data_IF_954989380208
#
_entry.id   IF_954989380208
#
_cell.length_a   1.000
_cell.length_b   1.000
_cell.length_c   1.000
_cell.angle_alpha   90.00
_cell.angle_beta   90.00
_cell.angle_gamma   90.00
#
_symmetry.space_group_name_H-M   'P 1'
#
loop_
_entity.id
_entity.type
_entity.pdbx_description
1 polymer ?
#
# COMPACT_ATOMS: atom_id res chain seq x y z
N UNK A 1 -68.59 5.97 31.17
CA UNK A 1 -67.43 7.07 30.80
C UNK A 1 -66.55 6.54 30.67
N UNK A 2 -65.73 6.43 29.71
CA UNK A 2 -64.14 6.12 29.25
C UNK A 2 -63.12 6.41 29.71
N UNK A 3 -62.03 5.73 30.06
CA UNK A 3 -61.03 6.08 29.82
C UNK A 3 -59.65 6.76 30.65
N UNK A 4 -58.78 6.88 31.31
CA UNK A 4 -57.85 5.67 30.47
C UNK A 4 -56.76 5.06 31.10
N UNK A 5 -56.13 3.92 30.88
CA UNK A 5 -54.85 3.60 31.49
C UNK A 5 -53.49 4.36 30.84
N UNK A 6 -52.43 4.66 32.11
CA UNK A 6 -51.28 4.87 31.64
C UNK A 6 -50.75 3.55 31.33
N UNK A 7 -49.98 3.40 29.72
CA UNK A 7 -48.71 2.28 29.58
C UNK A 7 -47.62 3.25 29.63
N UNK A 8 -46.74 2.50 30.24
CA UNK A 8 -45.71 2.83 30.26
C UNK A 8 -44.32 2.41 29.00
N UNK A 9 -44.30 3.31 28.20
CA UNK A 9 -43.72 3.13 27.07
C UNK A 9 -41.58 3.54 27.88
N UNK A 10 -41.47 2.29 28.18
CA UNK A 10 -39.73 2.39 28.26
C UNK A 10 -39.36 2.54 27.02
N UNK A 11 -38.51 3.52 26.25
CA UNK A 11 -37.45 3.54 25.17
C UNK A 11 -36.32 3.21 25.32
N UNK A 12 -36.06 2.12 25.19
CA UNK A 12 -34.75 1.24 24.84
C UNK A 12 -34.24 1.88 22.98
N UNK A 13 -33.59 2.73 23.81
CA UNK A 13 -32.62 3.15 22.46
C UNK A 13 -30.99 1.89 21.96
N UNK A 14 -31.39 0.84 21.79
CA UNK A 14 -30.48 0.15 21.39
C UNK A 14 -29.86 0.81 19.90
N UNK A 15 -28.05 1.53 20.66
CA UNK A 15 -27.31 1.97 19.96
C UNK A 15 -26.69 0.96 18.93
N UNK A 16 -26.52 1.46 17.84
CA UNK A 16 -26.26 0.46 16.55
C UNK A 16 -24.81 0.21 16.88
N UNK A 17 -24.07 -0.79 17.55
CA UNK A 17 -22.96 -1.03 17.54
C UNK A 17 -22.62 -1.70 16.23
N UNK A 18 -22.67 -1.20 15.16
CA UNK A 18 -22.12 -1.76 13.68
C UNK A 18 -20.82 -3.03 14.25
N UNK A 19 -20.76 -3.88 14.31
CA UNK A 19 -19.71 -5.26 14.47
C UNK A 19 -19.09 -5.41 13.18
N UNK A 20 -18.90 -4.41 12.78
CA UNK A 20 -17.46 -4.47 11.76
C UNK A 20 -17.18 -5.48 11.67
N UNK A 21 -17.13 -7.31 11.18
CA UNK A 21 -16.29 -7.98 11.34
C UNK A 21 -14.71 -7.51 11.01
N UNK A 22 -14.35 -7.75 12.13
CA UNK A 22 -12.83 -7.81 11.85
C UNK A 22 -11.88 -8.68 10.71
N UNK A 23 -11.50 -7.96 9.84
CA UNK A 23 -10.99 -8.21 8.78
C UNK A 23 -9.70 -9.21 9.30
N UNK A 24 -9.64 -10.55 9.07
CA UNK A 24 -8.63 -10.57 9.38
C UNK A 24 -7.03 -10.74 8.85
N UNK A 25 -6.55 -9.97 7.79
CA UNK A 25 -5.51 -9.48 7.31
C UNK A 25 -5.36 -8.18 7.57
N UNK A 26 -6.56 -7.36 8.94
CA UNK A 26 -6.03 -6.31 8.84
C UNK A 26 -5.20 -6.01 10.29
N UNK A 27 -4.96 -4.94 10.32
CA UNK A 27 -4.42 -4.70 11.80
C UNK A 27 -4.67 -3.02 12.23
N UNK A 28 -4.80 -2.65 12.79
CA UNK A 28 -5.68 -1.29 13.52
C UNK A 28 -5.13 -0.95 14.71
N UNK A 29 -4.65 0.40 15.39
CA UNK A 29 -4.94 0.58 16.61
C UNK A 29 -6.17 0.86 17.19
N UNK A 30 -6.36 0.32 18.63
CA UNK A 30 -7.39 0.39 19.14
C UNK A 30 -8.30 1.68 18.53
N UNK A 31 -9.14 1.95 18.59
CA UNK A 31 -9.43 3.85 19.17
C UNK A 31 -9.54 4.52 20.25
N UNK A 32 -8.39 5.28 19.38
CA UNK A 32 -7.91 6.32 20.47
C UNK A 32 -6.35 6.44 20.85
N UNK A 33 -6.18 4.94 20.29
CA UNK A 33 -4.86 4.45 20.95
C UNK A 33 -3.87 5.75 19.61
N UNK A 34 -2.31 5.20 20.15
CA UNK A 34 -1.87 5.57 18.65
C UNK A 34 -1.33 5.07 18.11
N UNK A 35 -0.82 5.60 16.78
CA UNK A 35 -0.45 4.80 15.27
C UNK A 35 0.85 4.04 15.99
N UNK A 36 0.48 2.62 14.61
CA UNK A 36 1.48 1.49 15.40
C UNK A 36 2.63 1.65 14.64
N UNK A 37 3.51 1.61 15.65
CA UNK A 37 5.08 1.32 15.95
C UNK A 37 5.30 0.71 14.95
N UNK A 38 4.75 -1.10 14.55
CA UNK A 38 5.28 -2.28 14.12
C UNK A 38 3.88 -2.75 13.45
N UNK A 39 4.11 -3.51 12.54
CA UNK A 39 3.17 -3.94 11.73
C UNK A 39 3.42 -5.27 11.76
N UNK A 40 2.66 -6.36 12.30
CA UNK A 40 2.68 -7.94 12.30
C UNK A 40 2.80 -8.62 11.02
N UNK A 41 3.85 -9.53 10.86
CA UNK A 41 4.06 -10.64 9.99
C UNK A 41 4.83 -11.96 10.12
N UNK A 42 4.16 -13.02 9.45
CA UNK A 42 3.71 -13.06 7.44
C UNK A 42 2.26 -12.83 7.35
N UNK A 43 1.51 -12.12 6.86
CA UNK A 43 0.38 -12.47 6.06
C UNK A 43 0.69 -13.62 5.28
N UNK A 44 1.27 -12.82 4.08
CA UNK A 44 1.74 -13.98 2.69
C UNK A 44 2.93 -14.80 3.02
N UNK A 45 2.91 -15.64 2.50
CA UNK A 45 4.68 -16.27 2.08
C UNK A 45 4.32 -17.90 2.67
N UNK A 46 5.32 -18.25 2.40
CA UNK A 46 7.03 -17.60 2.16
C UNK A 46 6.44 -17.75 0.63
N UNK A 47 7.46 -16.78 -0.31
CA UNK A 47 7.70 -17.41 -1.49
C UNK A 47 9.45 -17.03 -1.68
N UNK A 48 9.92 -17.59 -3.17
CA UNK A 48 11.05 -18.12 -3.43
C UNK A 48 11.60 -16.59 -4.28
N UNK A 49 10.49 -16.00 -4.72
CA UNK A 49 11.04 -14.82 -5.56
C UNK A 49 10.21 -13.30 -5.01
N UNK A 50 10.96 -12.02 -5.19
CA UNK A 50 10.03 -10.73 -4.68
C UNK A 50 9.12 -10.59 -5.52
N UNK A 51 8.68 -10.64 -7.19
CA UNK A 51 8.04 -10.95 -8.01
C UNK A 51 6.59 -11.72 -7.68
N UNK A 52 6.99 -12.87 -7.63
CA UNK A 52 5.42 -13.64 -7.58
C UNK A 52 5.27 -13.21 -5.86
N UNK A 53 5.45 -12.70 -5.07
CA UNK A 53 5.27 -11.68 -3.81
C UNK A 53 4.73 -10.32 -3.50
N UNK A 54 5.18 -10.14 -4.96
CA UNK A 54 4.74 -8.74 -5.35
C UNK A 54 3.34 -8.59 -5.84
N UNK A 55 3.04 -9.64 -6.50
CA UNK A 55 1.77 -9.97 -7.46
C UNK A 55 0.78 -10.47 -6.78
N UNK A 56 0.97 -11.17 -5.76
CA UNK A 56 -0.02 -12.18 -4.65
C UNK A 56 -0.35 -10.53 -3.77
N UNK A 57 0.57 -9.92 -2.95
CA UNK A 57 0.45 -8.65 -2.69
C UNK A 57 -0.30 -7.96 -2.83
N UNK A 58 -0.48 -7.60 -4.45
CA UNK A 58 -1.03 -6.66 -5.46
C UNK A 58 -2.79 -7.18 -5.45
N UNK A 59 -2.80 -8.73 -5.26
CA UNK A 59 -4.20 -8.88 -5.46
C UNK A 59 -4.63 -9.13 -4.29
N UNK A 60 -4.17 -9.47 -2.91
CA UNK A 60 -4.54 -9.23 -1.83
C UNK A 60 -4.51 -7.78 -0.82
N UNK A 61 -3.84 -6.94 -1.18
CA UNK A 61 -4.53 -5.75 -1.25
C UNK A 61 -5.73 -4.93 -1.92
N UNK A 62 -5.61 -5.04 -3.09
CA UNK A 62 -7.00 -4.51 -4.07
C UNK A 62 -7.85 -5.13 -3.45
N UNK A 63 -7.97 -6.92 -3.00
CA UNK A 63 -9.51 -7.29 -3.23
C UNK A 63 -10.02 -6.86 -1.51
N UNK A 64 -9.43 -5.76 -1.13
CA UNK A 64 -9.70 -5.13 0.15
C UNK A 64 -10.79 -3.97 -0.45
N UNK A 65 -12.36 -3.75 0.73
CA UNK A 65 -12.85 -2.67 0.36
C UNK A 65 -12.66 -1.74 -0.30
N UNK A 66 -13.24 -1.56 -1.26
CA UNK A 66 -12.77 -0.08 -1.76
C UNK A 66 -11.56 0.57 -1.73
N UNK A 67 -10.59 -0.19 -2.16
CA UNK A 67 -9.13 -0.47 -2.58
C UNK A 67 -9.37 0.09 -3.55
N UNK A 68 -10.14 0.50 -4.54
CA UNK A 68 -10.31 1.41 -6.02
C UNK A 68 -11.52 2.35 -6.29
N UNK A 69 -11.27 2.89 -6.79
CA UNK A 69 -12.33 4.24 -7.54
C UNK A 69 -12.54 3.56 -8.98
N UNK A 70 -11.48 3.07 -9.54
CA UNK A 70 -11.56 2.93 -11.02
C UNK A 70 -11.09 3.86 -12.22
N UNK A 71 -11.53 4.11 -12.82
CA UNK A 71 -10.98 5.21 -13.64
C UNK A 71 -11.81 6.30 -13.47
N UNK A 72 -10.98 7.31 -13.59
CA UNK A 72 -11.18 8.81 -13.62
C UNK A 72 -12.48 9.56 -14.35
N UNK A 73 -12.25 8.95 -15.83
CA UNK A 73 -13.50 9.06 -16.31
C UNK A 73 -14.80 8.39 -16.42
N UNK A 74 -14.96 7.25 -15.41
CA UNK A 74 -16.12 6.82 -15.26
C UNK A 74 -17.43 8.22 -14.62
N UNK A 75 -18.46 7.69 -14.84
CA UNK A 75 -19.67 8.72 -13.80
C UNK A 75 -19.57 8.83 -12.54
N UNK A 76 -19.19 7.37 -11.72
CA UNK A 76 -19.67 7.01 -10.51
C UNK A 76 -17.93 7.45 -9.53
N UNK A 77 -16.88 7.76 -10.54
CA UNK A 77 -15.69 7.88 -9.76
C UNK A 77 -15.82 9.06 -8.39
N UNK A 78 -16.38 10.17 -8.87
CA UNK A 78 -16.41 10.88 -7.52
C UNK A 78 -16.41 10.54 -6.03
N UNK A 79 -17.55 9.51 -6.53
CA UNK A 79 -18.69 8.73 -5.04
C UNK A 79 -17.47 7.20 -4.60
N UNK A 80 -16.85 6.98 -5.46
CA UNK A 80 -15.57 5.82 -5.43
C UNK A 80 -14.61 6.42 -4.28
N UNK A 81 -14.33 7.27 -4.91
CA UNK A 81 -12.89 7.94 -4.61
C UNK A 81 -13.41 8.63 -3.06
N UNK A 82 -14.16 9.64 -2.98
CA UNK A 82 -14.55 9.95 -1.26
C UNK A 82 -14.49 8.24 -0.38
N UNK A 83 -15.16 7.39 -0.85
CA UNK A 83 -14.93 6.89 -0.07
C UNK A 83 -13.72 5.45 0.05
N UNK A 84 -12.54 5.93 -1.01
CA UNK A 84 -11.56 4.73 -1.28
C UNK A 84 -11.06 4.53 0.17
N UNK A 85 -10.40 3.65 0.67
CA UNK A 85 -9.33 3.71 1.25
C UNK A 85 -7.88 2.89 0.86
N UNK A 86 -6.80 3.21 0.98
CA UNK A 86 -5.61 2.92 1.16
C UNK A 86 -5.04 1.99 2.01
N UNK A 87 -4.76 0.88 1.63
CA UNK A 87 -4.21 -0.30 2.29
C UNK A 87 -3.09 -0.68 2.35
N UNK A 88 -1.61 -0.61 3.09
CA UNK A 88 -0.51 -0.49 3.16
C UNK A 88 0.16 -1.98 3.56
N UNK A 89 1.22 -2.62 3.46
CA UNK A 89 2.09 -3.81 4.12
C UNK A 89 3.41 -3.45 3.87
N UNK A 90 4.16 -4.11 4.39
CA UNK A 90 5.41 -4.64 3.68
C UNK A 90 5.93 -5.72 3.24
N UNK A 91 6.73 -5.62 2.19
CA UNK A 91 7.11 -6.75 1.56
C UNK A 91 8.87 -7.09 1.87
N UNK A 92 9.06 -8.08 2.36
CA UNK A 92 10.28 -8.36 3.44
C UNK A 92 10.93 -9.42 3.18
N UNK A 93 12.44 -9.88 3.21
CA UNK A 93 13.00 -10.80 3.19
C UNK A 93 13.77 -11.10 4.74
N UNK A 94 13.38 -12.80 4.53
CA UNK A 94 13.99 -13.91 5.46
C UNK A 94 15.04 -14.35 5.81
N UNK A 95 15.58 -14.35 7.25
CA UNK A 95 16.93 -15.46 7.10
C UNK A 95 16.93 -16.48 6.65
N UNK A 96 15.73 -17.21 6.04
CA UNK A 96 15.49 -18.55 5.75
C UNK A 96 15.44 -18.37 3.93
N UNK A 97 15.80 -17.29 3.92
CA UNK A 97 16.04 -17.13 2.21
C UNK A 97 14.74 -16.87 1.53
N UNK A 98 13.48 -16.45 2.62
CA UNK A 98 12.03 -15.98 1.36
C UNK A 98 11.79 -15.10 1.41
N UNK A 99 11.00 -14.62 0.73
CA UNK A 99 10.30 -13.18 0.94
C UNK A 99 8.76 -13.64 1.80
N UNK A 100 8.08 -12.90 2.06
CA UNK A 100 6.87 -12.46 2.83
C UNK A 100 6.21 -11.49 2.68
N UNK A 101 5.02 -11.51 3.11
CA UNK A 101 4.37 -9.86 3.09
C UNK A 101 3.63 -9.92 4.44
N UNK A 102 3.79 -8.75 5.51
CA UNK A 102 3.31 -8.27 6.22
C UNK A 102 1.81 -8.14 6.59
N UNK A 103 1.13 -8.42 7.78
CA UNK A 103 -0.29 -8.19 7.41
C UNK A 103 -0.17 -6.68 6.93
N UNK A 104 -1.81 -6.83 6.74
CA UNK A 104 -2.38 -4.72 6.18
C UNK A 104 -2.26 -3.50 7.67
N UNK A 105 -2.18 -2.82 6.98
CA UNK A 105 -3.27 -1.75 7.69
C UNK A 105 -3.73 -0.70 6.97
N UNK A 106 -4.66 0.04 7.34
CA UNK A 106 -5.65 1.22 6.53
C UNK A 106 -5.19 2.52 7.24
N UNK A 107 -4.73 2.72 8.22
CA UNK A 107 -4.37 3.82 8.98
C UNK A 107 -3.87 4.76 7.92
N UNK A 108 -4.55 5.69 8.26
CA UNK A 108 -4.09 7.02 6.99
C UNK A 108 -4.19 8.31 7.63
N UNK A 109 -3.55 9.11 6.96
CA UNK A 109 -3.36 10.71 7.83
C UNK A 109 -3.81 11.22 5.70
N UNK A 110 -5.33 11.77 6.14
CA UNK A 110 -5.82 12.27 5.41
C UNK A 110 -5.63 13.64 5.27
N UNK A 111 -5.24 14.45 4.06
CA UNK A 111 -4.64 15.81 3.59
C UNK A 111 -5.77 16.52 3.38
N UNK A 112 -6.89 16.96 3.50
CA UNK A 112 -7.93 17.58 3.26
C UNK A 112 -7.79 18.68 2.11
N UNK A 113 -6.43 19.15 1.96
CA UNK A 113 -5.54 20.63 1.41
C UNK A 113 -5.16 19.84 -0.14
N UNK A 114 -4.60 18.63 -0.34
CA UNK A 114 -4.17 18.23 -1.26
C UNK A 114 -5.40 17.14 -1.70
N UNK A 115 -6.07 17.00 -1.20
CA UNK A 115 -7.30 15.53 -1.78
C UNK A 115 -6.86 14.41 -1.31
N UNK A 116 -5.42 14.60 -0.57
CA UNK A 116 -4.74 12.37 -0.75
C UNK A 116 -5.22 12.32 0.46
N UNK A 117 -4.97 10.78 0.61
CA UNK A 117 -4.79 9.60 1.62
C UNK A 117 -3.85 9.16 0.86
N UNK A 118 -3.38 9.12 2.25
CA UNK A 118 -1.35 8.27 2.24
C UNK A 118 -1.96 7.46 3.36
N UNK A 119 -1.72 6.50 3.13
CA UNK A 119 -1.60 4.63 3.94
C UNK A 119 -0.54 5.03 4.92
N UNK A 120 0.00 5.01 6.42
CA UNK A 120 0.58 5.19 7.37
C UNK A 120 0.88 3.90 7.80
N UNK A 121 2.16 3.36 7.19
CA UNK A 121 2.61 1.84 6.82
C UNK A 121 3.94 2.40 8.01
N UNK A 122 3.89 1.47 9.10
CA UNK A 122 4.70 1.23 10.36
C UNK A 122 5.84 1.30 10.06
N UNK A 123 7.35 1.59 10.36
CA UNK A 123 8.39 1.47 10.05
C UNK A 123 9.24 -0.16 10.06
N UNK A 124 8.32 -0.54 11.25
CA UNK A 124 8.95 -2.42 11.25
C UNK A 124 8.16 -3.25 11.09
N UNK A 125 8.54 -4.47 10.62
CA UNK A 125 7.51 -5.69 10.93
C UNK A 125 8.12 -6.70 12.16
N UNK A 126 6.85 -6.64 12.66
CA UNK A 126 6.86 -7.76 13.85
C UNK A 126 7.06 -9.34 13.73
N UNK A 127 7.76 -10.32 12.84
CA UNK A 127 7.05 -11.67 12.48
C UNK A 127 7.83 -12.36 13.84
N UNK A 128 6.93 -12.94 14.57
CA UNK A 128 7.55 -13.15 16.12
C UNK A 128 8.59 -14.78 15.35
N UNK A 129 8.54 -15.22 14.50
CA UNK A 129 9.38 -16.21 13.93
C UNK A 129 10.81 -15.94 13.95
N UNK A 130 11.39 -14.37 13.87
CA UNK A 130 12.80 -13.82 13.71
C UNK A 130 13.17 -12.52 14.69
N UNK A 131 14.10 -12.40 14.53
CA UNK A 131 14.62 -11.26 15.58
C UNK A 131 14.41 -10.03 14.31
N UNK A 132 13.93 -8.70 15.14
CA UNK A 132 13.45 -7.86 14.30
C UNK A 132 14.49 -7.22 13.48
N UNK A 133 15.90 -7.60 13.79
CA UNK A 133 17.32 -6.70 13.03
C UNK A 133 17.80 -8.00 11.55
N UNK A 134 17.00 -8.73 11.94
CA UNK A 134 17.36 -10.40 11.11
C UNK A 134 16.98 -9.84 9.61
N UNK A 135 15.59 -9.38 9.96
CA UNK A 135 14.76 -9.09 8.60
C UNK A 135 15.01 -8.12 7.33
N UNK A 136 14.96 -7.54 6.53
CA UNK A 136 15.29 -7.12 5.04
C UNK A 136 13.77 -6.62 4.43
N UNK A 137 14.12 -5.19 4.71
CA UNK A 137 12.92 -4.62 3.23
C UNK A 137 13.19 -4.32 2.39
N UNK A 138 12.06 -4.60 1.45
CA UNK A 138 12.36 -4.89 0.11
C UNK A 138 11.28 -4.04 -0.80
N UNK A 139 9.74 -4.25 -0.42
CA UNK A 139 8.88 -3.45 -0.76
C UNK A 139 8.02 -2.71 0.19
N UNK A 140 7.98 -1.70 0.62
CA UNK A 140 6.93 -0.52 0.73
C UNK A 140 5.92 -0.82 -0.89
N UNK A 141 4.65 -1.38 0.47
CA UNK A 141 3.19 -1.80 -0.67
C UNK A 141 2.28 -0.73 -0.61
N UNK A 142 1.92 -0.27 -1.20
CA UNK A 142 0.48 0.27 -1.05
C UNK A 142 -0.27 0.26 -2.41
N UNK A 143 -1.93 0.38 -2.35
CA UNK A 143 -2.67 1.04 -3.65
C UNK A 143 -2.94 2.15 -4.03
N UNK A 144 -3.01 3.03 -4.52
CA UNK A 144 -3.33 4.04 -4.79
C UNK A 144 -5.25 3.68 -5.47
N UNK A 145 -6.19 4.57 -5.19
CA UNK A 145 -7.10 4.21 -5.56
C UNK A 145 -7.88 4.31 -6.71
N UNK A 146 -6.41 5.40 -7.21
CA UNK A 146 -6.82 4.55 -8.84
C UNK A 146 -5.48 5.79 -9.59
N UNK A 147 -5.68 5.37 -10.91
CA UNK A 147 -4.03 5.46 -11.41
C UNK A 147 -3.21 6.42 -11.52
N UNK A 148 -3.53 6.98 -10.27
CA UNK A 148 -2.35 8.46 -10.04
C UNK A 148 -0.77 7.25 -10.18
N UNK A 149 0.05 8.63 -10.66
CA UNK A 149 1.53 8.48 -10.12
C UNK A 149 1.88 8.55 -8.35
N UNK A 150 2.58 8.22 -8.16
CA UNK A 150 2.91 8.29 -6.65
C UNK A 150 3.09 9.88 -6.10
N UNK A 151 3.05 10.04 -4.98
CA UNK A 151 2.84 11.16 -4.71
C UNK A 151 4.11 11.58 -4.44
N UNK A 152 4.38 12.77 -3.65
CA UNK A 152 5.80 13.45 -2.88
C UNK A 152 5.57 12.99 -1.79
N UNK A 153 5.06 12.60 -1.02
CA UNK A 153 4.69 11.81 0.06
C UNK A 153 5.61 10.42 0.40
N UNK A 154 5.22 9.72 -0.75
CA UNK A 154 5.46 8.44 -0.99
C UNK A 154 6.81 8.32 -1.42
N UNK A 155 7.17 8.88 -2.21
CA UNK A 155 8.84 9.75 -2.56
C UNK A 155 10.10 9.69 -1.13
N UNK A 156 9.05 10.78 -0.49
CA UNK A 156 9.97 11.18 0.92
C UNK A 156 9.73 10.13 2.08
N UNK A 157 8.55 9.19 2.24
CA UNK A 157 8.63 8.05 3.07
C UNK A 157 9.88 7.12 2.40
N UNK A 158 9.78 6.59 1.07
CA UNK A 158 10.47 5.25 1.13
C UNK A 158 12.22 5.88 1.06
N UNK A 159 12.28 7.11 0.84
CA UNK A 159 13.59 7.70 1.06
C UNK A 159 14.00 7.73 2.76
N UNK A 160 13.25 8.26 3.48
CA UNK A 160 13.32 7.99 5.20
C UNK A 160 13.32 6.63 5.52
N UNK A 161 12.14 5.44 4.88
CA UNK A 161 12.90 3.98 5.51
C UNK A 161 14.51 3.75 4.79
N UNK A 162 14.65 3.76 3.96
CA UNK A 162 16.07 3.65 3.21
C UNK A 162 17.12 3.93 4.35
N UNK A 163 17.01 5.12 4.96
CA UNK A 163 17.84 5.41 5.77
C UNK A 163 17.89 4.86 7.12
N UNK A 164 16.98 4.12 7.15
CA UNK A 164 16.45 3.41 8.65
C UNK A 164 16.92 1.98 8.32
N UNK A 165 16.78 1.66 7.62
CA UNK A 165 16.86 -0.16 6.74
C UNK A 165 17.97 -0.50 5.88
N UNK A 166 18.69 0.79 5.37
CA UNK A 166 19.15 1.09 4.23
C UNK A 166 18.24 0.97 2.54
N UNK A 167 18.99 0.90 1.99
CA UNK A 167 18.78 1.16 0.68
C UNK A 167 18.76 -0.21 -0.01
N UNK A 168 19.58 -1.26 0.13
CA UNK A 168 19.83 -2.47 -1.10
C UNK A 168 19.53 -3.66 0.25
N UNK A 169 19.00 -4.99 0.16
CA UNK A 169 19.08 -5.91 0.92
C UNK A 169 19.94 -6.99 -0.13
N UNK A 170 20.57 -7.87 0.50
CA UNK A 170 21.51 -9.07 -0.34
C UNK A 170 20.06 -10.27 0.07
N UNK A 171 20.43 -10.78 -1.22
CA UNK A 171 19.14 -12.13 -0.80
C UNK A 171 19.45 -13.43 -1.76
N UNK A 172 19.22 -14.43 -1.72
CA UNK A 172 20.03 -15.42 -2.71
C UNK A 172 19.80 -15.09 -3.70
N UNK A 173 19.02 -14.47 -4.18
CA UNK A 173 19.40 -14.21 -5.96
C UNK A 173 20.03 -12.45 -6.36
N UNK A 174 20.90 -11.91 -5.26
CA UNK A 174 21.32 -11.21 -5.51
C UNK A 174 20.75 -9.84 -4.54
N UNK A 175 21.72 -8.62 -4.76
CA UNK A 175 21.20 -7.49 -4.43
C UNK A 175 19.52 -7.10 -4.90
N UNK A 176 18.93 -6.62 -4.03
CA UNK A 176 17.75 -6.22 -4.66
C UNK A 176 17.69 -4.64 -3.95
N UNK A 177 17.02 -3.58 -4.42
CA UNK A 177 16.94 -2.49 -4.09
C UNK A 177 15.68 -1.97 -3.44
N UNK A 178 15.40 -1.41 -2.20
CA UNK A 178 14.03 -0.99 -1.48
C UNK A 178 13.15 0.05 -2.54
N UNK A 179 12.05 -0.13 -2.67
CA UNK A 179 11.19 0.65 -3.56
C UNK A 179 9.88 0.72 -2.45
N UNK A 180 9.34 1.50 -3.34
CA UNK A 180 8.13 1.69 -3.11
C UNK A 180 7.08 1.39 -4.23
N UNK A 181 6.05 0.50 -3.79
CA UNK A 181 5.23 0.19 -4.89
C UNK A 181 3.41 0.19 -4.47
N UNK A 182 2.71 1.11 -5.44
CA UNK A 182 1.52 1.71 -5.23
C UNK A 182 0.72 1.04 -6.63
N UNK A 183 -0.61 -0.01 -6.04
CA UNK A 183 -0.49 -0.63 -7.10
C UNK A 183 -2.21 0.09 -7.35
N UNK A 184 -2.84 -0.05 -8.42
CA UNK A 184 -3.89 0.18 -9.16
C UNK A 184 -4.57 -0.86 -9.51
N UNK A 185 -6.36 -0.31 -9.77
CA UNK A 185 -7.01 -1.42 -10.54
C UNK A 185 -7.90 -0.42 -11.22
N UNK A 186 -8.23 -0.86 -12.67
CA UNK A 186 -9.51 -0.02 -13.58
C UNK A 186 -10.58 -0.05 -13.33
N UNK A 187 -11.05 -1.36 -12.62
CA UNK A 187 -12.00 -1.48 -12.07
C UNK A 187 -12.49 -1.36 -10.94
N UNK A 188 -13.74 -0.94 -10.60
CA UNK A 188 -14.21 -0.25 -8.87
C UNK A 188 -14.31 -1.17 -8.57
N UNK A 189 -15.32 -2.67 -8.31
CA UNK A 189 -15.44 -4.18 -7.52
C UNK A 189 -15.84 -4.99 -8.60
N UNK A 190 -15.42 -5.97 -8.84
CA UNK A 190 -13.74 -6.33 -7.86
C UNK A 190 -13.03 -5.66 -8.77
N UNK A 191 -12.27 -5.18 -7.90
CA UNK A 191 -10.74 -4.76 -8.31
C UNK A 191 -9.60 -5.75 -8.53
N UNK A 192 -9.51 -5.49 -9.80
CA UNK A 192 -7.98 -6.47 -10.47
C UNK A 192 -6.33 -5.67 -10.19
N UNK A 193 -5.52 -7.00 -10.17
CA UNK A 193 -4.38 -6.09 -9.95
C UNK A 193 -4.05 -6.12 -11.47
N UNK A 194 -4.37 -4.54 -12.00
CA UNK A 194 -4.04 -4.27 -13.52
C UNK A 194 -2.19 -3.55 -13.62
N UNK A 195 -2.62 -3.33 -12.51
CA UNK A 195 -0.42 -2.27 -12.60
C UNK A 195 -0.06 -1.97 -11.49
N UNK A 196 0.87 -1.27 -11.47
CA UNK A 196 1.39 -0.58 -10.18
C UNK A 196 2.22 0.66 -10.68
N UNK A 197 2.76 1.94 -9.58
CA UNK A 197 3.86 2.31 -9.99
C UNK A 197 5.19 2.01 -9.16
N UNK A 198 6.20 2.36 -9.21
CA UNK A 198 7.07 1.79 -8.47
C UNK A 198 8.15 3.35 -8.48
N UNK A 199 8.76 3.32 -7.39
CA UNK A 199 10.10 4.25 -6.82
C UNK A 199 11.03 4.02 -6.47
N UNK A 200 12.39 3.65 -6.91
CA UNK A 200 13.73 3.12 -6.55
C UNK A 200 14.43 4.36 -6.26
N UNK A 201 14.37 4.64 -5.11
CA UNK A 201 15.50 5.36 -4.19
C UNK A 201 16.71 5.97 -4.61
N UNK A 202 17.31 4.76 -5.46
CA UNK A 202 18.80 4.52 -5.70
C UNK A 202 19.36 5.05 -6.97
N UNK A 203 18.11 4.80 -7.95
CA UNK A 203 18.34 5.10 -9.26
C UNK A 203 17.64 6.72 -9.76
N UNK A 204 16.66 6.46 -8.47
CA UNK A 204 15.71 8.17 -8.74
C UNK A 204 14.79 7.90 -10.04
N UNK A 205 14.37 6.33 -10.42
CA UNK A 205 13.60 6.02 -11.37
C UNK A 205 12.28 5.53 -11.17
N UNK A 206 11.43 6.15 -11.53
CA UNK A 206 9.65 6.52 -11.71
C UNK A 206 9.33 5.47 -12.61
N UNK A 207 8.91 4.49 -12.42
CA UNK A 207 8.51 3.09 -13.41
C UNK A 207 7.12 3.02 -13.20
N UNK A 208 6.05 2.50 -14.38
CA UNK A 208 4.95 2.15 -14.56
C UNK A 208 4.58 0.81 -15.16
N UNK A 209 4.29 -0.14 -14.32
CA UNK A 209 4.12 -1.44 -14.55
C UNK A 209 2.37 -1.78 -14.95
N UNK A 210 1.95 -2.42 -16.53
CA UNK A 210 1.02 -2.49 -16.44
C UNK A 210 0.74 -3.43 -17.27
N UNK A 211 -0.39 -4.57 -16.82
CA UNK A 211 -0.58 -5.66 -17.21
C UNK A 211 -1.62 -5.64 -18.74
N UNK A 212 -1.13 -6.19 -19.59
CA UNK A 212 -1.92 -5.75 -20.62
C UNK A 212 -2.51 -7.42 -21.13
N UNK A 213 -3.70 -7.17 -21.32
CA UNK A 213 -4.10 -9.01 -21.60
C UNK A 213 -3.34 -9.48 -22.85
N UNK A 214 -2.84 -9.40 -23.96
CA UNK A 214 -2.03 -9.62 -25.05
C UNK A 214 -0.27 -10.02 -24.46
N UNK A 215 0.20 -8.86 -24.37
CA UNK A 215 1.54 -8.87 -24.01
C UNK A 215 2.03 -8.99 -22.90
N UNK A 216 1.38 -9.51 -21.83
CA UNK A 216 2.00 -9.51 -20.60
C UNK A 216 2.46 -8.10 -19.65
N UNK A 217 3.29 -8.26 -18.47
CA UNK A 217 3.35 -6.67 -18.09
C UNK A 217 4.36 -6.00 -19.05
N UNK A 218 4.25 -5.05 -19.37
CA UNK A 218 4.78 -3.73 -19.98
C UNK A 218 5.01 -2.45 -18.83
N UNK A 219 6.29 -2.29 -18.73
CA UNK A 219 7.08 -1.82 -18.00
C UNK A 219 7.26 0.12 -19.15
N UNK A 220 7.14 0.88 -18.65
CA UNK A 220 7.28 2.44 -18.37
C UNK A 220 7.83 3.11 -17.70
N UNK A 221 8.74 3.93 -18.02
CA UNK A 221 9.56 4.53 -17.27
C UNK A 221 9.24 6.17 -17.30
N UNK A 222 8.13 6.57 -16.29
CA UNK A 222 7.55 7.73 -16.21
C UNK A 222 8.03 9.10 -15.75
N UNK A 223 9.49 9.02 -15.09
CA UNK A 223 10.37 10.15 -14.62
C UNK A 223 11.44 9.72 -13.83
N UNK A 224 12.08 10.62 -13.12
CA UNK A 224 13.21 10.46 -12.58
C UNK A 224 13.53 11.07 -11.76
N UNK A 225 13.63 11.24 -10.76
CA UNK A 225 13.83 11.90 -9.43
C UNK A 225 15.35 12.07 -8.88
N UNK A 226 15.74 13.70 -8.95
CA UNK A 226 17.08 13.97 -8.11
C UNK A 226 16.69 14.88 -7.21
N UNK A 227 17.08 13.91 -6.28
CA UNK A 227 17.67 14.98 -4.63
C UNK A 227 18.63 15.59 -4.92
N UNK A 228 18.06 17.41 -4.12
CA UNK A 228 19.43 18.10 -4.07
C UNK A 228 19.75 18.02 -2.89
N UNK A 229 18.31 18.14 -1.75
CA UNK A 229 18.93 17.43 -0.23
C UNK A 229 18.39 16.64 0.17
N UNK A 230 19.11 15.32 0.14
CA UNK A 230 18.00 14.18 0.74
C UNK A 230 17.74 14.33 2.04
N UNK A 231 18.89 15.00 2.99
CA UNK A 231 18.55 15.29 4.46
C UNK A 231 17.25 16.11 5.01
N UNK A 232 17.27 17.19 3.73
CA UNK A 232 16.24 18.39 3.77
C UNK A 232 14.74 18.11 2.73
N UNK A 233 14.85 16.55 2.28
CA UNK A 233 13.61 16.17 1.76
C UNK A 233 13.15 16.81 0.51
N UNK A 234 13.96 17.47 0.07
CA UNK A 234 14.12 18.62 -1.42
C UNK A 234 14.31 17.72 -2.47
N UNK A 235 13.66 17.83 -3.85
CA UNK A 235 13.67 17.03 -5.22
C UNK A 235 13.79 17.72 -6.04
N UNK A 236 13.49 17.54 -7.12
CA UNK A 236 13.08 17.61 -8.54
C UNK A 236 12.93 16.79 -9.28
N UNK A 237 11.83 16.72 -9.92
CA UNK A 237 10.90 15.39 -10.65
C UNK A 237 10.77 15.47 -12.25
N UNK A 238 11.66 15.12 -12.72
CA UNK A 238 12.02 15.45 -14.23
C UNK A 238 11.00 14.29 -14.97
N UNK A 239 9.58 14.57 -15.37
CA UNK A 239 8.93 14.13 -16.16
C UNK A 239 9.03 13.30 -17.14
N UNK A 240 9.80 11.62 -17.37
CA UNK A 240 10.05 10.86 -18.71
C UNK A 240 9.08 10.40 -19.35
N UNK A 241 9.08 9.75 -20.30
CA UNK A 241 8.04 8.94 -21.30
C UNK A 241 8.62 7.88 -22.19
N UNK A 242 8.78 6.25 -21.89
CA UNK A 242 9.51 5.57 -22.76
C UNK A 242 9.56 4.23 -21.92
N UNK A 243 9.85 3.27 -22.99
CA UNK A 243 9.60 1.71 -22.41
C UNK A 243 11.20 1.57 -21.26
N UNK A 244 10.89 0.83 -20.33
CA UNK A 244 11.90 0.59 -19.21
C UNK A 244 13.48 0.15 -20.21
N UNK A 245 14.92 0.07 -19.59
CA UNK A 245 15.57 -0.41 -20.49
C UNK A 245 15.42 -1.76 -19.85
N UNK A 246 15.69 -2.68 -20.76
CA UNK A 246 15.60 -4.25 -21.01
C UNK A 246 16.18 -4.41 -19.98
N UNK A 247 15.87 -5.86 -18.79
CA UNK A 247 16.57 -6.57 -17.93
C UNK A 247 15.87 -7.32 -17.20
N UNK A 248 14.95 -7.01 -16.43
CA UNK A 248 13.76 -7.67 -15.88
C UNK A 248 12.03 -7.36 -15.76
N UNK A 249 11.37 -8.65 -15.68
CA UNK A 249 10.00 -8.92 -15.63
C UNK A 249 9.97 -8.05 -14.12
N UNK A 250 8.38 -8.02 -13.85
CA UNK A 250 7.77 -7.54 -12.62
C UNK A 250 8.62 -7.93 -11.37
#
# INVERSE_FOLDING_TARGET
MRGPWWCCLVSWLGGCASSAALDPDLVRPAPGAPFLEEIPGPLLGPYDSASDALLAACGKILSKPYASAGRPDHPSFSTHWRVSSEYCAWLYYTPEHQYAVSRLTDQSKVDPAQRSKSCLLPSKVADARYPADSIRYIYALHNHPYGSALSSNDLRFIVSEGRVHGFEAETKGGRVRLSIVAFFSNAMEPASCDGFHQYIPLTGQLLKWTRTASAGWQCEQTGRVTWHDADALDFTLQKLQGPCLRGAGP
#
